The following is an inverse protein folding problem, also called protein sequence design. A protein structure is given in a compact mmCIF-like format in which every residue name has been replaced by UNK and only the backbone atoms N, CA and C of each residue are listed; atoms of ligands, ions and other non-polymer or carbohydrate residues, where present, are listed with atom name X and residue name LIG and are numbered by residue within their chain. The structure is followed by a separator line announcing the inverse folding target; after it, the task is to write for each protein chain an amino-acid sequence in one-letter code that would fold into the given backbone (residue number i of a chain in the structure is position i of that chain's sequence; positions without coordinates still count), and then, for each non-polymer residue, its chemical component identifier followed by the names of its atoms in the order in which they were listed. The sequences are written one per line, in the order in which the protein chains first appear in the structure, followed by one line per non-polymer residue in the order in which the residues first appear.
data_IF_747126913377
#
_entry.id   IF_747126913377
#
_cell.length_a   1.000
_cell.length_b   1.000
_cell.length_c   1.000
_cell.angle_alpha   90.00
_cell.angle_beta   90.00
_cell.angle_gamma   90.00
#
_symmetry.space_group_name_H-M   'P 1'
#
loop_
_entity.id
_entity.type
_entity.pdbx_description
1 polymer ?
#
# COMPACT_ATOMS: atom_id res chain seq x y z
N UNK A 1 -2.92 -26.85 4.00
CA UNK A 1 -1.48 -27.27 5.05
C UNK A 1 -0.46 -26.52 3.68
N UNK A 2 0.06 -27.85 2.55
CA UNK A 2 0.66 -27.91 1.79
C UNK A 2 0.60 -26.57 0.90
N UNK A 3 -0.61 -26.10 0.42
CA UNK A 3 -0.42 -25.03 -0.80
C UNK A 3 -0.32 -23.70 -0.07
N UNK A 4 -0.82 -23.24 1.25
CA UNK A 4 -0.04 -22.18 2.05
C UNK A 4 1.28 -21.58 2.10
N UNK A 5 1.97 -22.54 2.18
CA UNK A 5 3.21 -22.95 2.85
C UNK A 5 4.11 -22.59 0.91
N UNK A 6 3.28 -23.32 0.07
CA UNK A 6 3.97 -22.66 -1.52
C UNK A 6 3.07 -21.24 -1.92
N UNK A 7 2.05 -21.04 -1.52
CA UNK A 7 1.68 -19.63 -1.86
C UNK A 7 2.26 -18.74 -1.57
N UNK A 8 2.84 -18.41 0.06
CA UNK A 8 3.66 -17.71 0.99
C UNK A 8 5.06 -18.01 0.71
N UNK A 9 5.88 -19.11 0.33
CA UNK A 9 7.29 -19.10 -0.22
C UNK A 9 6.98 -18.13 -1.75
N UNK A 10 6.77 -18.48 -2.73
CA UNK A 10 5.97 -17.48 -3.58
C UNK A 10 6.14 -16.00 -3.65
N UNK A 11 4.90 -15.46 -2.57
CA UNK A 11 5.33 -14.34 -2.29
C UNK A 11 6.45 -13.72 -1.60
N UNK A 12 7.07 -14.34 -0.53
CA UNK A 12 8.20 -13.59 0.12
C UNK A 12 9.28 -13.86 -1.04
N UNK A 13 9.32 -14.89 -2.27
CA UNK A 13 10.30 -14.62 -2.71
C UNK A 13 9.90 -13.69 -3.81
N UNK A 14 8.54 -13.02 -4.34
CA UNK A 14 8.54 -12.00 -5.13
C UNK A 14 8.97 -10.89 -4.48
N UNK A 15 8.30 -10.68 -3.30
CA UNK A 15 9.14 -9.30 -2.20
C UNK A 15 10.53 -9.27 -2.61
N UNK A 16 11.36 -10.39 -2.38
CA UNK A 16 12.98 -10.53 -1.94
C UNK A 16 13.57 -10.81 -3.45
N UNK A 17 12.14 -10.88 -4.56
CA UNK A 17 12.57 -10.60 -6.38
C UNK A 17 12.49 -9.26 -6.70
N UNK A 18 11.76 -8.32 -6.02
CA UNK A 18 11.92 -6.83 -6.22
C UNK A 18 12.56 -6.06 -5.44
N UNK A 19 13.40 -6.63 -4.48
CA UNK A 19 14.39 -6.36 -3.65
C UNK A 19 15.85 -6.62 -4.23
N UNK A 20 15.92 -7.48 -4.95
CA UNK A 20 16.95 -7.78 -5.60
C UNK A 20 17.02 -7.06 -6.93
N UNK A 21 16.42 -7.04 -7.42
CA UNK A 21 16.37 -6.31 -8.89
C UNK A 21 16.06 -4.60 -8.91
N UNK A 22 16.37 -4.08 -7.68
CA UNK A 22 16.94 -3.00 -7.65
C UNK A 22 18.37 -3.12 -6.83
N UNK A 23 19.17 -4.14 -6.35
CA UNK A 23 20.70 -4.46 -6.52
C UNK A 23 20.90 -4.79 -7.34
N UNK A 24 20.94 -5.19 -8.74
CA UNK A 24 21.84 -5.64 -9.59
C UNK A 24 21.47 -4.34 -10.83
N UNK A 25 21.78 -3.54 -9.99
CA UNK A 25 22.14 -1.88 -11.53
C UNK A 25 23.68 -1.97 -11.60
N UNK A 26 24.49 -3.07 -11.77
CA UNK A 26 25.86 -2.98 -12.64
C UNK A 26 25.58 -3.36 -13.79
N UNK A 27 25.67 -2.71 -15.26
CA UNK A 27 26.50 -1.61 -15.23
C UNK A 27 26.85 -1.48 -16.67
N UNK A 28 27.10 -0.34 -17.45
CA UNK A 28 27.68 -0.11 -18.59
C UNK A 28 27.81 1.33 -18.56
N UNK A 29 28.64 1.95 -18.15
CA UNK A 29 29.05 3.46 -18.30
C UNK A 29 30.09 3.12 -19.07
N UNK A 30 30.41 4.08 -19.93
CA UNK A 30 31.72 4.51 -20.48
C UNK A 30 31.80 5.79 -19.34
N UNK A 31 32.95 5.87 -19.14
CA UNK A 31 33.91 7.08 -18.86
C UNK A 31 33.43 8.31 -18.74
N UNK A 32 33.28 9.95 -17.31
CA UNK A 32 34.23 10.18 -17.04
C UNK A 32 34.15 10.90 -15.63
N UNK A 33 34.80 11.10 -14.79
CA UNK A 33 35.10 11.80 -13.51
C UNK A 33 34.28 12.24 -12.46
N UNK A 34 34.21 11.76 -11.12
CA UNK A 34 34.70 12.29 -9.75
C UNK A 34 33.82 13.70 -9.61
N UNK A 35 32.46 13.51 -8.59
CA UNK A 35 33.26 14.45 -7.34
C UNK A 35 32.13 13.40 -5.77
N UNK A 36 32.45 12.96 -5.07
CA UNK A 36 32.05 12.58 -3.83
C UNK A 36 31.64 13.53 -2.97
N UNK A 37 30.16 12.97 -2.81
CA UNK A 37 29.82 13.48 -1.81
C UNK A 37 28.21 12.89 -1.16
N UNK A 38 28.65 12.02 -0.26
CA UNK A 38 27.75 11.32 0.87
C UNK A 38 26.89 10.58 0.46
N UNK A 39 26.88 9.07 0.08
CA UNK A 39 25.58 8.50 -0.10
C UNK A 39 25.05 7.78 1.43
N UNK A 40 24.16 8.83 1.71
CA UNK A 40 22.96 8.14 2.36
C UNK A 40 21.85 7.28 1.22
N UNK A 41 22.18 6.34 2.01
CA UNK A 41 20.81 5.37 0.68
C UNK A 41 19.28 5.26 1.55
N UNK A 42 19.07 6.78 1.29
CA UNK A 42 17.50 6.41 1.13
C UNK A 42 17.12 5.62 -0.04
N UNK A 43 16.62 4.96 0.35
CA UNK A 43 15.15 3.78 -0.27
C UNK A 43 14.40 4.10 -0.25
N UNK A 44 13.99 5.37 0.61
CA UNK A 44 12.54 5.84 0.13
C UNK A 44 12.05 5.04 -1.28
N UNK A 45 10.90 4.18 -1.22
CA UNK A 45 9.81 4.35 -2.47
C UNK A 45 9.31 5.56 -2.87
N UNK A 46 10.17 6.74 -3.48
CA UNK A 46 9.46 8.05 -3.89
C UNK A 46 7.84 7.87 -4.70
N UNK A 47 6.78 8.23 -4.41
CA UNK A 47 5.24 8.27 -5.15
C UNK A 47 5.52 8.08 -6.39
N UNK A 48 6.77 9.09 -7.40
CA UNK A 48 7.07 9.06 -8.44
C UNK A 48 7.94 7.95 -8.87
N UNK A 49 7.69 6.51 -8.58
CA UNK A 49 7.83 5.88 -8.99
C UNK A 49 6.84 4.30 -8.85
N UNK A 50 5.96 4.53 -8.06
CA UNK A 50 4.75 3.71 -7.69
C UNK A 50 3.75 3.32 -9.39
N UNK A 51 4.51 2.04 -9.59
CA UNK A 51 3.83 1.40 -11.23
C UNK A 51 2.95 0.47 -11.02
N UNK A 52 1.83 0.37 -10.93
CA UNK A 52 0.83 -0.50 -10.28
C UNK A 52 1.04 -1.55 -10.98
N UNK A 53 1.27 -3.15 -10.36
CA UNK A 53 0.72 -4.53 -11.67
C UNK A 53 -0.57 -3.95 -12.25
N UNK A 54 -0.39 -4.95 -13.32
CA UNK A 54 -1.44 -5.21 -14.58
C UNK A 54 -2.64 -5.72 -13.50
N UNK A 55 -3.61 -4.94 -13.90
CA UNK A 55 -5.03 -5.58 -12.98
C UNK A 55 -5.38 -7.20 -13.70
N UNK A 56 -5.99 -7.69 -12.65
CA UNK A 56 -6.70 -8.77 -13.10
C UNK A 56 -7.99 -8.54 -13.17
N UNK A 57 -8.43 -7.60 -12.10
CA UNK A 57 -9.90 -7.02 -12.63
C UNK A 57 -9.85 -6.32 -14.15
N UNK A 58 -11.00 -6.86 -14.66
CA UNK A 58 -11.40 -6.40 -15.92
C UNK A 58 -12.28 -4.64 -15.94
N UNK A 59 -13.18 -4.33 -14.74
CA UNK A 59 -13.57 -3.20 -14.87
C UNK A 59 -14.15 -3.42 -12.91
N UNK A 60 -14.36 -2.21 -12.83
CA UNK A 60 -15.23 -1.86 -11.34
C UNK A 60 -16.71 -2.75 -11.12
N UNK A 61 -17.29 -3.02 -12.45
CA UNK A 61 -18.33 -3.43 -12.52
C UNK A 61 -18.14 -5.41 -11.74
N UNK A 62 -16.91 -5.65 -11.67
CA UNK A 62 -16.53 -7.26 -11.19
C UNK A 62 -16.06 -7.04 -9.40
N UNK A 63 -16.43 -6.32 -8.99
CA UNK A 63 -16.59 -6.04 -7.56
C UNK A 63 -17.77 -5.56 -7.12
N UNK A 64 -19.13 -5.94 -7.37
CA UNK A 64 -20.18 -5.92 -7.03
C UNK A 64 -20.20 -4.60 -5.98
N UNK A 65 -19.54 -3.49 -6.03
CA UNK A 65 -19.54 -2.52 -4.82
C UNK A 65 -21.09 -1.77 -4.78
N UNK A 66 -21.67 -1.96 -3.47
CA UNK A 66 -22.79 -1.55 -3.12
C UNK A 66 -22.73 -0.68 -1.64
N UNK A 67 -23.59 -0.06 -1.34
CA UNK A 67 -24.12 0.59 0.08
C UNK A 67 -24.60 -0.29 0.87
N UNK A 68 -24.50 -0.61 2.55
CA UNK A 68 -25.30 -1.52 2.98
C UNK A 68 -26.57 -0.89 3.69
N UNK A 69 -27.37 -1.39 3.56
CA UNK A 69 -28.51 -0.51 4.29
C UNK A 69 -29.05 1.04 4.27
N UNK A 70 -28.65 1.28 2.37
CA UNK A 70 -28.70 2.53 2.23
C UNK A 70 -27.91 3.44 3.63
N UNK A 71 -26.62 3.19 4.09
CA UNK A 71 -25.69 3.82 4.70
C UNK A 71 -24.90 4.78 3.57
N UNK A 72 -24.74 5.56 4.20
CA UNK A 72 -23.54 6.67 3.24
C UNK A 72 -22.01 6.74 3.59
N UNK A 73 -21.88 5.64 4.91
CA UNK A 73 -20.91 5.14 5.38
C UNK A 73 -20.09 3.85 5.55
N UNK A 74 -20.99 2.75 4.99
CA UNK A 74 -20.92 1.74 5.26
C UNK A 74 -21.06 0.66 3.87
N UNK A 75 -19.82 0.31 3.18
CA UNK A 75 -19.86 -0.04 1.78
C UNK A 75 -19.66 -1.63 2.05
N UNK A 76 -20.15 -2.26 0.81
CA UNK A 76 -19.77 -3.75 1.07
C UNK A 76 -19.12 -4.36 -0.57
N UNK A 77 -17.83 -4.79 -0.90
CA UNK A 77 -17.93 -5.34 -2.40
C UNK A 77 -16.97 -6.91 -2.30
N UNK A 78 -17.23 -7.56 -3.18
CA UNK A 78 -16.33 -8.77 -4.10
C UNK A 78 -15.01 -8.26 -4.37
N UNK A 79 -14.58 -9.59 -3.77
CA UNK A 79 -12.82 -9.57 -4.36
C UNK A 79 -12.12 -10.66 -4.36
N UNK A 80 -11.78 -11.78 -5.49
CA UNK A 80 -11.49 -13.52 -5.12
C UNK A 80 -12.63 -13.76 -4.13
N UNK A 81 -13.92 -13.74 -4.71
CA UNK A 81 -14.51 -14.28 -4.22
C UNK A 81 -15.12 -14.20 -2.61
N UNK A 82 -14.42 -13.68 -2.04
CA UNK A 82 -14.71 -12.93 -0.87
C UNK A 82 -15.45 -11.84 -0.68
N UNK A 83 -16.17 -11.28 0.61
CA UNK A 83 -16.68 -9.89 0.79
C UNK A 83 -16.28 -9.09 1.58
N UNK A 84 -15.57 -7.63 1.19
CA UNK A 84 -14.88 -7.15 1.64
C UNK A 84 -15.72 -6.01 2.19
N UNK A 85 -15.08 -5.30 3.71
CA UNK A 85 -16.20 -4.20 3.82
C UNK A 85 -15.22 -2.64 4.05
N UNK A 86 -15.89 -1.91 3.17
CA UNK A 86 -15.60 -0.46 3.21
C UNK A 86 -16.14 0.41 4.02
N UNK A 87 -15.69 1.30 4.75
CA UNK A 87 -16.15 2.32 5.63
C UNK A 87 -15.54 3.75 5.38
N UNK A 88 -16.81 4.89 4.83
CA UNK A 88 -16.03 6.28 4.60
C UNK A 88 -16.59 6.47 6.44
N UNK A 89 -15.62 7.77 6.63
CA UNK A 89 -15.73 8.64 7.58
C UNK A 89 -15.59 10.34 6.63
N UNK A 90 -16.01 10.96 7.83
CA UNK A 90 -15.99 12.63 7.01
C UNK A 90 -14.85 12.60 6.08
N UNK A 91 -13.30 12.18 6.29
CA UNK A 91 -11.95 12.48 5.22
C UNK A 91 -12.03 11.29 5.24
N UNK A 92 -12.03 9.81 5.39
CA UNK A 92 -11.09 8.73 5.42
C UNK A 92 -11.75 7.82 5.11
N UNK A 93 -11.22 7.06 4.09
CA UNK A 93 -11.42 5.38 3.67
C UNK A 93 -11.03 4.46 4.65
N UNK A 94 -11.46 3.60 5.38
CA UNK A 94 -11.09 1.97 5.85
C UNK A 94 -11.49 1.05 5.11
N UNK A 95 -10.46 0.00 4.23
CA UNK A 95 -10.76 -1.28 3.93
C UNK A 95 -10.52 -2.46 4.76
N UNK A 96 -11.47 -3.01 5.14
CA UNK A 96 -10.88 -4.15 6.50
C UNK A 96 -10.34 -4.93 5.54
N UNK A 97 -9.74 -5.73 6.35
CA UNK A 97 -8.82 -6.75 6.00
C UNK A 97 -8.31 -6.53 4.70
N UNK A 98 -7.79 -5.26 4.21
CA UNK A 98 -7.26 -5.06 2.83
C UNK A 98 -5.87 -5.95 2.55
N UNK A 99 -5.23 -6.36 3.96
CA UNK A 99 -3.70 -7.41 2.96
C UNK A 99 -4.22 -8.48 2.81
N UNK A 100 -5.10 -9.13 2.38
CA UNK A 100 -5.82 -10.12 1.86
C UNK A 100 -5.20 -9.67 -0.04
N UNK A 101 -6.25 -8.32 -0.14
CA UNK A 101 -6.07 -8.05 -2.10
C UNK A 101 -4.24 -8.23 -2.30
N UNK A 102 -4.13 -8.65 -3.60
CA UNK A 102 -2.88 -8.70 -3.76
C UNK A 102 -2.01 -8.47 -4.47
N UNK A 103 -2.96 -7.62 -5.22
CA UNK A 103 -2.62 -6.90 -6.71
C UNK A 103 -2.93 -5.34 -6.78
N UNK A 104 -1.54 -4.89 -6.71
CA UNK A 104 -1.78 -3.09 -7.23
C UNK A 104 -2.73 -2.82 -7.61
N UNK A 105 -2.68 -2.93 -8.83
CA UNK A 105 -3.22 -2.63 -10.23
C UNK A 105 -5.05 -2.48 -9.82
N UNK A 106 -5.26 -4.16 -9.36
CA UNK A 106 -7.02 -4.24 -8.64
C UNK A 106 -6.96 -3.29 -7.63
N UNK A 107 -6.39 -2.77 -6.56
CA UNK A 107 -6.55 -2.18 -5.48
C UNK A 107 -6.99 -0.53 -6.24
N UNK A 108 -5.88 -0.18 -7.01
CA UNK A 108 -5.83 0.72 -8.14
C UNK A 108 -7.43 1.03 -8.36
N UNK A 109 -8.27 0.06 -8.96
CA UNK A 109 -9.65 -0.04 -9.31
C UNK A 109 -10.66 -0.07 -7.96
N UNK A 110 -10.24 -0.40 -7.47
CA UNK A 110 -11.09 -0.47 -5.97
C UNK A 110 -11.23 0.92 -5.68
N UNK A 111 -10.19 1.59 -5.20
CA UNK A 111 -9.79 3.10 -5.24
C UNK A 111 -10.48 4.09 -6.09
N UNK A 112 -10.40 3.29 -7.50
CA UNK A 112 -11.29 4.11 -8.16
C UNK A 112 -13.09 4.41 -7.71
N UNK A 113 -13.43 3.07 -7.77
CA UNK A 113 -14.53 2.63 -7.35
C UNK A 113 -15.30 3.52 -5.87
N UNK A 114 -14.40 3.32 -4.65
CA UNK A 114 -14.41 4.25 -3.24
C UNK A 114 -14.61 6.12 -3.66
N UNK A 115 -13.55 6.39 -4.67
CA UNK A 115 -14.02 7.83 -5.38
C UNK A 115 -15.05 8.27 -5.78
N UNK A 116 -16.25 7.20 -6.47
CA UNK A 116 -17.23 7.83 -6.95
C UNK A 116 -17.90 7.96 -6.15
N UNK A 117 -18.11 7.06 -4.92
CA UNK A 117 -18.47 7.36 -3.68
C UNK A 117 -18.33 8.90 -3.10
N UNK A 118 -17.53 8.86 -2.54
CA UNK A 118 -16.67 9.85 -1.32
C UNK A 118 -15.63 10.39 -1.76
N UNK A 119 -15.53 11.25 -2.49
CA UNK A 119 -13.86 11.74 -3.04
C UNK A 119 -13.28 12.39 -1.38
N UNK A 120 -11.63 11.84 -1.60
CA UNK A 120 -10.80 11.94 -0.21
C UNK A 120 -9.70 13.17 -0.46
N UNK A 121 -10.24 14.21 0.38
CA UNK A 121 -9.01 15.31 0.48
C UNK A 121 -7.70 14.85 0.33
N UNK A 122 -6.63 15.43 -0.21
CA UNK A 122 -5.28 15.61 0.29
C UNK A 122 -4.99 16.49 1.17
N UNK A 123 -3.62 15.56 1.72
CA UNK A 123 -2.78 16.33 2.45
C UNK A 123 -3.24 17.47 2.84
N UNK A 124 -3.61 19.15 1.85
CA UNK A 124 -3.36 20.38 1.71
C UNK A 124 -4.89 20.45 2.32
N UNK A 125 -5.85 19.75 2.15
CA UNK A 125 -7.33 19.69 2.34
C UNK A 125 -8.16 20.74 1.33
N UNK A 126 -7.78 20.68 0.22
CA UNK A 126 -7.84 21.14 -1.05
C UNK A 126 -7.83 20.74 -2.28
N UNK A 127 -7.06 19.68 -2.46
CA UNK A 127 -6.45 18.87 -3.50
C UNK A 127 -7.91 17.82 -2.79
N UNK A 128 -8.14 16.94 -4.06
CA UNK A 128 -8.67 15.33 -3.94
C UNK A 128 -7.06 14.46 -4.29
N UNK A 129 -7.41 13.22 -3.87
CA UNK A 129 -6.54 12.30 -3.71
C UNK A 129 -6.77 11.68 -4.82
N UNK A 130 -6.09 10.72 -5.73
CA UNK A 130 -6.06 10.13 -6.92
C UNK A 130 -6.07 8.37 -6.08
N UNK A 131 -6.78 7.50 -7.24
CA UNK A 131 -6.91 6.09 -6.79
C UNK A 131 -5.49 5.57 -6.81
N UNK A 132 -4.50 6.20 -7.69
CA UNK A 132 -3.04 5.81 -7.21
C UNK A 132 -2.26 6.35 -5.70
N UNK A 133 -2.36 7.26 -5.50
CA UNK A 133 -2.13 7.79 -4.12
C UNK A 133 -2.55 7.02 -3.06
N UNK A 134 -4.06 6.19 -3.21
CA UNK A 134 -4.97 5.57 -2.23
C UNK A 134 -4.47 4.00 -2.50
N UNK A 135 -3.84 3.34 -3.39
CA UNK A 135 -3.14 2.48 -3.80
C UNK A 135 -2.06 2.47 -3.25
N UNK A 136 -1.17 3.19 -3.34
CA UNK A 136 0.23 3.05 -3.17
C UNK A 136 -0.08 3.21 -1.81
N UNK A 137 -0.88 4.35 -0.61
CA UNK A 137 -0.77 3.74 0.22
C UNK A 137 -0.81 2.66 1.00
N UNK A 138 -2.05 1.93 0.66
CA UNK A 138 -2.14 0.24 1.10
C UNK A 138 -1.26 -0.14 0.50
N UNK A 139 -0.49 -0.41 -0.68
CA UNK A 139 0.55 -0.91 -0.09
C UNK A 139 1.56 -0.74 0.46
N UNK A 140 2.10 0.40 1.29
CA UNK A 140 2.59 0.97 1.99
C UNK A 140 2.11 0.00 3.45
N UNK A 141 0.78 0.19 3.54
CA UNK A 141 0.30 -0.40 4.96
C UNK A 141 0.22 -2.27 4.37
N UNK A 142 0.34 -2.68 3.42
CA UNK A 142 0.15 -4.43 3.55
C UNK A 142 1.98 -4.69 3.39
N UNK A 143 2.64 -4.09 3.13
CA UNK A 143 4.24 -4.09 3.30
C UNK A 143 4.41 -4.34 4.78
N UNK A 144 3.92 -3.33 5.64
CA UNK A 144 4.26 -3.50 7.00
C UNK A 144 3.61 -4.36 7.75
N UNK A 145 2.52 -5.16 7.49
CA UNK A 145 1.90 -6.64 7.55
C UNK A 145 2.56 -7.53 7.44
N UNK A 146 3.31 -7.90 6.01
CA UNK A 146 4.11 -9.01 5.80
C UNK A 146 5.46 -8.68 6.68
N UNK A 147 5.98 -7.48 7.06
CA UNK A 147 7.28 -7.34 7.65
C UNK A 147 7.07 -7.91 9.55
N UNK A 148 5.97 -7.08 9.44
CA UNK A 148 5.91 -7.47 10.99
C UNK A 148 5.63 -8.85 11.71
N UNK A 149 6.44 -9.35 12.63
CA UNK A 149 6.13 -10.97 12.86
C UNK A 149 5.00 -11.18 13.26
N UNK A 150 4.62 -11.94 13.53
CA UNK A 150 2.81 -12.25 13.71
C UNK A 150 2.59 -11.78 15.26
N UNK A 151 3.60 -11.96 16.01
CA UNK A 151 3.60 -11.37 17.47
C UNK A 151 3.30 -10.16 17.78
N UNK A 152 3.75 -9.09 16.56
CA UNK A 152 3.45 -8.00 16.59
C UNK A 152 2.10 -7.49 17.03
N UNK A 153 1.90 -6.38 17.92
CA UNK A 153 0.88 -5.62 18.30
C UNK A 153 0.36 -5.01 17.45
N UNK A 154 1.31 -4.47 16.39
CA UNK A 154 1.21 -3.64 15.53
C UNK A 154 0.10 -4.19 14.55
N UNK A 155 0.29 -5.60 13.75
CA UNK A 155 -0.07 -6.78 12.97
C UNK A 155 -1.47 -5.71 12.59
N UNK A 156 -2.37 -6.08 13.86
CA UNK A 156 -3.46 -5.58 13.69
C UNK A 156 -3.66 -4.66 13.06
N UNK A 157 -3.01 -3.33 13.56
CA UNK A 157 -3.11 -1.81 13.29
C UNK A 157 -2.53 -1.91 11.51
N UNK A 158 -2.25 -2.55 10.88
CA UNK A 158 -1.94 -2.61 9.18
C UNK A 158 -2.45 -3.87 8.76
N UNK A 159 -3.55 -4.31 9.17
CA UNK A 159 -3.91 -5.41 8.64
C UNK A 159 -5.15 -4.35 7.98
N UNK A 160 -5.91 -3.72 8.30
CA UNK A 160 -6.64 -2.71 7.36
C UNK A 160 -5.86 -1.24 6.61
N UNK A 161 -6.04 -1.06 5.61
CA UNK A 161 -5.49 0.28 5.04
C UNK A 161 -6.43 1.06 5.84
N UNK A 162 -5.93 2.57 6.45
CA UNK A 162 -7.02 3.51 6.45
C UNK A 162 -6.30 4.60 5.93
N UNK A 163 -7.10 4.78 5.21
CA UNK A 163 -6.44 5.82 3.65
C UNK A 163 -7.20 7.40 4.17
N UNK A 164 -6.08 8.03 5.29
CA UNK A 164 -5.84 9.27 5.51
C UNK A 164 -5.18 10.37 4.80
N UNK A 165 -5.71 11.46 4.53
CA UNK A 165 -5.30 12.09 4.15
C UNK A 165 -3.58 12.94 4.90
N UNK A 166 -3.34 12.83 6.06
CA UNK A 166 -2.32 13.06 6.83
C UNK A 166 -1.26 11.71 6.47
N UNK A 167 -1.51 10.89 6.07
CA UNK A 167 -0.77 10.12 5.79
C UNK A 167 0.03 9.48 4.16
N UNK A 168 -0.82 10.67 3.11
CA UNK A 168 -0.87 10.90 1.63
C UNK A 168 0.92 11.52 1.70
N UNK A 169 1.39 10.66 0.73
CA UNK A 169 3.33 10.79 0.44
C UNK A 169 4.20 10.68 1.24
N UNK A 170 3.60 9.95 2.52
CA UNK A 170 5.12 9.85 3.35
C UNK A 170 5.03 8.13 2.81
N UNK A 171 6.96 8.21 3.12
CA UNK A 171 7.11 7.04 2.64
C UNK A 171 7.02 5.80 4.11
N UNK A 172 7.13 4.29 3.57
CA UNK A 172 7.40 3.54 4.75
C UNK A 172 7.98 4.26 6.40
N UNK A 173 9.06 4.59 6.59
CA UNK A 173 9.86 5.01 7.57
C UNK A 173 9.05 6.41 8.09
N UNK A 174 8.63 6.63 7.05
CA UNK A 174 7.71 8.22 8.03
C UNK A 174 6.81 7.94 8.24
N UNK A 175 6.43 6.82 8.01
CA UNK A 175 4.74 6.15 8.62
C UNK A 175 4.97 5.22 9.69
N UNK A 176 5.88 4.67 9.99
CA UNK A 176 6.53 3.54 10.94
C UNK A 176 6.98 4.81 12.46
N UNK A 177 7.55 5.94 11.73
CA UNK A 177 7.84 6.92 12.68
C UNK A 177 6.42 7.63 13.46
N UNK A 178 5.83 8.25 12.42
CA UNK A 178 4.61 9.05 12.75
C UNK A 178 3.74 7.83 14.07
N UNK A 179 3.72 6.39 13.51
CA UNK A 179 3.00 5.55 14.75
C UNK A 179 3.83 5.01 15.84
N UNK A 180 4.89 5.29 15.80
CA UNK A 180 5.33 4.87 16.90
C UNK A 180 6.46 5.81 17.51
N UNK A 181 6.51 6.44 17.15
CA UNK A 181 7.30 7.70 17.53
C UNK A 181 9.38 7.31 17.43
N UNK A 182 9.37 6.06 16.81
CA UNK A 182 10.87 6.16 16.26
C UNK A 182 11.26 5.50 15.52
N UNK A 183 12.46 5.55 14.93
CA UNK A 183 13.36 5.60 13.89
C UNK A 183 13.13 4.00 13.26
N UNK A 184 12.94 3.85 11.92
CA UNK A 184 13.19 2.58 11.01
C UNK A 184 14.18 1.84 11.42
N UNK A 185 15.26 2.63 11.07
CA UNK A 185 16.89 2.06 10.81
C UNK A 185 17.19 2.68 12.21
N UNK A 186 16.67 3.19 13.46
CA UNK A 186 17.76 3.23 14.67
C UNK A 186 18.30 1.52 14.95
N UNK A 187 19.85 1.70 14.74
CA UNK A 187 20.24 0.59 15.57
C UNK A 187 20.31 0.74 16.81
N UNK A 188 18.98 0.34 17.58
CA UNK A 188 19.32 0.31 19.40
C UNK A 188 21.18 0.16 19.27
N UNK A 189 21.46 1.27 20.16
CA UNK A 189 23.17 1.26 20.68
C UNK A 189 22.97 0.82 22.32
#
# INVERSE_FOLDING_TARGET
MKNEALIMKRKVLFVLLVLSLVLCGCGSKKADEEKDTGASADQGIELENFKPEKATLKSADELHFHQVNGSDSDYEFTYGGETYKALYTEDNWKIYDSYRVGNTGDMVIICEELIKYHPIHGKDMKSYRTAYDMAYEWLQHNTAYFLLPESSKWKDHVRDVDIDPADQGRNLEELFEARTGRKLFSVDE
#
